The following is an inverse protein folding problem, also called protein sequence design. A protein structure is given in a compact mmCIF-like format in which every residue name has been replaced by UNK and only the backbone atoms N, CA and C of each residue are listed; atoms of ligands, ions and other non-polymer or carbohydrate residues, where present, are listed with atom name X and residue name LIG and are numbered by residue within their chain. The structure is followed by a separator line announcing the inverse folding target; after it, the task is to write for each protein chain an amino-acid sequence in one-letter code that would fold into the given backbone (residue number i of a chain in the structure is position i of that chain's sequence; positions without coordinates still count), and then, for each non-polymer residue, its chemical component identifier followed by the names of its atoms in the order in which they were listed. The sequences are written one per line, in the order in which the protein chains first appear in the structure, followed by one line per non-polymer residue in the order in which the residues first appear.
data_IF_226819993424
#
_entry.id   IF_226819993424
#
_cell.length_a   1.000
_cell.length_b   1.000
_cell.length_c   1.000
_cell.angle_alpha   90.00
_cell.angle_beta   90.00
_cell.angle_gamma   90.00
#
_symmetry.space_group_name_H-M   'P 1'
#
loop_
_entity.id
_entity.type
_entity.pdbx_description
1 polymer ?
#
# COMPACT_ATOMS: atom_id res chain seq x y z
N UNK A 1 -13.81 3.23 -16.34
CA UNK A 1 -12.94 2.74 -17.11
C UNK A 1 -12.95 1.45 -16.07
N UNK A 2 -13.21 -0.05 -16.20
CA UNK A 2 -12.94 -1.32 -15.78
C UNK A 2 -11.66 -1.66 -15.53
N UNK A 3 -10.69 -1.98 -14.39
CA UNK A 3 -9.46 -2.74 -14.51
C UNK A 3 -9.07 -3.05 -12.91
N UNK A 4 -9.55 -4.34 -13.55
CA UNK A 4 -8.79 -5.88 -12.40
C UNK A 4 -7.43 -5.23 -11.57
N UNK A 5 -7.14 -4.79 -10.15
CA UNK A 5 -6.26 -3.65 -10.14
C UNK A 5 -5.39 -5.08 -9.01
N UNK A 6 -6.05 -5.99 -8.20
CA UNK A 6 -5.54 -7.07 -7.50
C UNK A 6 -4.61 -7.62 -7.80
N UNK A 7 -4.27 -7.59 -9.11
CA UNK A 7 -2.62 -8.72 -9.94
C UNK A 7 -1.37 -8.01 -9.63
N UNK A 8 -1.69 -6.50 -10.18
CA UNK A 8 -0.36 -5.55 -10.44
C UNK A 8 0.35 -5.27 -9.00
N UNK A 9 -1.12 -4.71 -8.33
CA UNK A 9 -0.48 -3.93 -6.95
C UNK A 9 0.36 -5.40 -6.19
N UNK A 10 -0.05 -6.15 -6.21
CA UNK A 10 0.55 -7.11 -5.11
C UNK A 10 1.89 -7.41 -6.00
N UNK A 11 2.25 -7.23 -7.30
CA UNK A 11 3.68 -7.89 -7.73
C UNK A 11 4.55 -6.22 -7.50
N UNK A 12 3.79 -5.44 -7.66
CA UNK A 12 4.75 -3.98 -7.18
C UNK A 12 5.08 -3.76 -5.59
N UNK A 13 4.58 -4.23 -4.77
CA UNK A 13 5.01 -4.29 -3.68
C UNK A 13 5.76 -5.03 -3.04
N UNK A 14 5.74 -6.01 -4.02
CA UNK A 14 6.81 -7.33 -3.89
C UNK A 14 7.95 -6.91 -4.51
N UNK A 15 7.90 -5.97 -5.70
CA UNK A 15 9.18 -5.17 -5.74
C UNK A 15 9.44 -4.30 -4.75
N UNK A 16 8.88 -3.68 -4.52
CA UNK A 16 9.31 -2.52 -3.24
C UNK A 16 10.15 -3.57 -2.03
N UNK A 17 9.52 -4.63 -1.93
CA UNK A 17 9.91 -5.16 -0.62
C UNK A 17 11.62 -6.17 -1.23
N UNK A 18 11.03 -6.10 -2.20
CA UNK A 18 12.53 -7.00 -2.55
C UNK A 18 13.62 -5.56 -2.48
N UNK A 19 13.31 -4.59 -3.17
CA UNK A 19 14.29 -3.18 -2.94
C UNK A 19 14.74 -2.67 -1.72
N UNK A 20 14.27 -3.82 -0.52
CA UNK A 20 14.14 -3.26 0.86
C UNK A 20 13.34 -1.95 1.65
N UNK A 21 12.30 -1.64 0.69
CA UNK A 21 11.02 -0.77 1.21
C UNK A 21 10.35 -1.80 2.16
N UNK A 22 10.05 -0.71 3.66
CA UNK A 22 8.99 -1.48 4.08
C UNK A 22 7.56 -1.05 4.16
N UNK A 23 6.38 -1.88 3.84
CA UNK A 23 5.18 -1.90 3.72
C UNK A 23 4.71 -1.90 5.24
N UNK A 24 4.24 -0.61 5.51
CA UNK A 24 3.16 -0.28 6.56
C UNK A 24 1.64 -0.32 6.40
N UNK A 25 0.43 -0.67 6.84
CA UNK A 25 -1.04 -0.83 6.71
C UNK A 25 -1.36 -0.72 8.16
N UNK A 26 -2.11 0.97 7.82
CA UNK A 26 -2.99 1.27 9.73
C UNK A 26 -2.12 1.83 10.67
N UNK A 27 -0.64 2.23 10.13
CA UNK A 27 0.38 2.51 11.16
C UNK A 27 0.99 0.86 11.79
N UNK A 28 0.99 -0.14 10.94
CA UNK A 28 1.49 -1.43 11.61
C UNK A 28 1.77 -2.09 10.51
N UNK A 29 3.47 -2.58 10.52
CA UNK A 29 3.97 -3.27 9.38
C UNK A 29 3.20 -4.45 9.24
N UNK A 30 3.41 -4.16 7.73
CA UNK A 30 2.55 -5.59 6.82
C UNK A 30 3.06 -5.75 5.40
N UNK A 31 1.93 -6.94 5.18
CA UNK A 31 2.64 -7.58 3.52
C UNK A 31 1.58 -6.87 2.99
N UNK A 32 2.47 -7.30 1.55
CA UNK A 32 1.64 -7.27 0.07
C UNK A 32 0.55 -7.57 -0.01
N UNK A 33 0.28 -9.11 0.59
CA UNK A 33 -0.80 -9.81 0.74
C UNK A 33 -1.79 -9.10 1.75
N UNK A 34 -1.60 -9.08 2.66
CA UNK A 34 -2.33 -8.47 3.83
C UNK A 34 -2.73 -6.87 3.37
N UNK A 35 -1.73 -6.14 2.37
CA UNK A 35 -2.32 -5.00 1.92
C UNK A 35 -3.32 -4.65 0.82
N UNK A 36 -3.35 -5.94 -0.36
CA UNK A 36 -4.12 -5.87 -1.21
C UNK A 36 -5.39 -6.47 -0.57
N UNK A 37 -5.30 -7.18 0.04
CA UNK A 37 -6.59 -7.46 0.96
C UNK A 37 -7.38 -6.63 1.50
N UNK A 38 -6.95 -5.85 2.21
CA UNK A 38 -7.69 -4.59 3.11
C UNK A 38 -7.79 -3.96 1.77
N UNK A 39 -7.62 -3.60 0.97
CA UNK A 39 -7.90 -2.29 -0.59
C UNK A 39 -9.18 -3.31 -1.03
N UNK A 40 -8.86 -4.81 -1.12
CA UNK A 40 -10.10 -5.55 -1.81
C UNK A 40 -11.44 -5.33 -0.35
N UNK A 41 -11.02 -5.13 0.52
CA UNK A 41 -12.35 -4.95 1.59
C UNK A 41 -13.09 -3.60 1.68
N UNK A 42 -12.09 -2.65 1.38
CA UNK A 42 -12.46 -1.31 1.77
C UNK A 42 -13.86 -1.58 1.00
N UNK A 43 -14.76 -0.99 1.49
CA UNK A 43 -16.09 -0.71 0.69
C UNK A 43 -16.32 1.08 0.78
N UNK A 44 -15.98 1.04 1.83
CA UNK A 44 -16.32 2.47 2.06
C UNK A 44 -15.66 3.54 2.20
N UNK A 45 -14.72 3.05 1.23
CA UNK A 45 -13.26 4.02 1.60
C UNK A 45 -12.09 4.15 0.68
N UNK A 46 -11.21 4.40 0.78
CA UNK A 46 -9.55 4.25 -0.21
C UNK A 46 -8.68 4.17 0.60
N UNK A 47 -7.68 3.30 0.36
CA UNK A 47 -6.73 3.11 1.33
C UNK A 47 -5.17 4.31 0.54
N UNK A 48 -4.88 5.35 0.86
CA UNK A 48 -4.41 6.35 0.85
C UNK A 48 -3.01 5.95 0.55
N UNK A 49 -1.86 5.55 -0.08
CA UNK A 49 -0.39 5.60 -0.08
C UNK A 49 0.35 6.85 -0.22
N UNK A 50 0.84 6.62 0.91
CA UNK A 50 2.52 7.43 1.04
C UNK A 50 3.57 7.08 0.99
N UNK A 51 4.64 7.87 0.11
CA UNK A 51 6.04 7.80 0.20
C UNK A 51 7.22 8.06 0.90
N UNK A 52 7.56 7.21 2.00
CA UNK A 52 8.77 8.15 3.12
C UNK A 52 9.80 7.53 2.54
N UNK A 53 10.74 8.88 2.20
CA UNK A 53 12.38 8.64 1.87
C UNK A 53 12.86 8.38 3.38
N UNK A 54 14.52 7.63 2.79
CA UNK A 54 15.14 7.66 3.79
C UNK A 54 16.14 9.47 3.34
N UNK A 55 17.20 9.62 4.50
CA UNK A 55 17.99 10.18 4.15
C UNK A 55 18.50 10.21 3.12
N UNK A 56 18.94 9.48 2.38
CA UNK A 56 19.30 9.72 0.95
C UNK A 56 18.33 10.01 -0.14
N UNK A 57 17.04 10.07 -0.13
CA UNK A 57 16.48 10.45 -0.76
C UNK A 57 15.41 9.34 -1.36
N UNK A 58 15.78 8.22 -1.23
CA UNK A 58 15.33 7.19 -1.85
C UNK A 58 14.24 6.38 -0.74
N UNK A 59 13.15 6.05 -1.63
CA UNK A 59 11.49 5.09 -0.95
C UNK A 59 12.37 4.60 -0.31
N UNK A 60 11.98 4.73 1.29
CA UNK A 60 12.46 3.70 2.40
C UNK A 60 11.13 2.95 2.89
N UNK A 61 9.70 3.61 2.93
CA UNK A 61 8.70 3.33 3.48
C UNK A 61 7.92 3.61 2.56
N UNK A 62 6.22 2.07 2.63
CA UNK A 62 5.49 2.97 1.94
C UNK A 62 4.03 2.43 3.35
N UNK A 63 3.43 4.00 3.07
CA UNK A 63 2.66 3.58 4.26
C UNK A 63 0.88 3.66 3.44
N UNK A 64 0.22 2.76 4.05
CA UNK A 64 -1.36 2.54 3.75
C UNK A 64 -2.27 3.36 4.51
N UNK A 65 -2.71 4.18 4.46
CA UNK A 65 -3.57 4.50 5.87
C UNK A 65 -5.00 4.68 4.77
N UNK A 66 -5.63 3.84 6.11
CA UNK A 66 -7.85 3.73 5.84
C UNK A 66 -8.20 5.26 5.52
N UNK A 67 -8.56 5.46 4.11
CA UNK A 67 -9.37 6.90 4.39
C UNK A 67 -10.91 6.59 3.59
N UNK A 68 -11.65 7.08 5.11
CA UNK A 68 -13.38 7.02 4.68
C UNK A 68 -13.63 7.94 3.74
N UNK A 69 -14.00 7.68 2.82
CA UNK A 69 -15.06 8.12 2.00
C UNK A 69 -15.93 8.79 2.71
N UNK A 70 -16.21 9.93 3.85
CA UNK A 70 -17.49 10.15 4.01
C UNK A 70 -18.91 10.46 3.06
N UNK A 71 -19.99 9.48 2.97
CA UNK A 71 -20.43 10.10 2.00
C UNK A 71 -21.79 11.60 2.32
#
# INVERSE_FOLDING_TARGET
MSRKTGKPLKKELRDYQEAGVTLWLDGHPSTPKKIVKAHKLAENGVYMRDYVENEKGEIAKLKFDFVKTKK
#
